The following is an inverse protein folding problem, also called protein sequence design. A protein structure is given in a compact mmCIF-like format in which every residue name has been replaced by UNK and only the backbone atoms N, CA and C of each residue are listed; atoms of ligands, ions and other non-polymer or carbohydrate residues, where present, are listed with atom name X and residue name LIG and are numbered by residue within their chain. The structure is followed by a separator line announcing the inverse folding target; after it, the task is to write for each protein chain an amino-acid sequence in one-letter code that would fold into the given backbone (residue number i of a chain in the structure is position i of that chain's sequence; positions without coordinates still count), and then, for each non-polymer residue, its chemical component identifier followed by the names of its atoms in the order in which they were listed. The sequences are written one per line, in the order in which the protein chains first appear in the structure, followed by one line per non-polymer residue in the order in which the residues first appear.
data_IF_586278407463
#
_entry.id   IF_586278407463
#
_cell.length_a   1.000
_cell.length_b   1.000
_cell.length_c   1.000
_cell.angle_alpha   90.00
_cell.angle_beta   90.00
_cell.angle_gamma   90.00
#
_symmetry.space_group_name_H-M   'P 1'
#
loop_
_entity.id
_entity.type
_entity.pdbx_description
1 polymer ?
#
# COMPACT_ATOMS: atom_id res chain seq x y z
N UNK A 1 -4.57 5.84 -31.44
CA UNK A 1 -4.56 6.48 -30.61
C UNK A 1 -5.32 7.56 -30.19
N UNK A 2 -6.08 8.12 -29.06
CA UNK A 2 -6.70 9.72 -29.20
C UNK A 2 -6.00 10.33 -28.32
N UNK A 3 -6.53 11.70 -28.20
CA UNK A 3 -5.72 12.67 -28.10
C UNK A 3 -5.89 12.73 -25.95
N UNK A 4 -6.85 11.69 -25.35
CA UNK A 4 -6.09 11.51 -23.96
C UNK A 4 -5.18 10.50 -23.75
N UNK A 5 -4.79 9.88 -25.11
CA UNK A 5 -3.52 9.14 -25.05
C UNK A 5 -2.31 9.32 -24.36
N UNK A 6 -1.73 10.27 -25.30
CA UNK A 6 -0.41 10.83 -25.33
C UNK A 6 -0.34 12.28 -24.92
N UNK A 7 0.76 12.58 -23.98
CA UNK A 7 0.99 13.94 -24.17
C UNK A 7 2.26 14.48 -24.46
N UNK A 8 2.86 15.66 -24.84
CA UNK A 8 3.85 16.21 -24.94
C UNK A 8 5.21 16.29 -23.74
N UNK A 9 6.10 15.69 -24.40
CA UNK A 9 7.00 15.82 -23.28
C UNK A 9 9.06 15.95 -23.93
N UNK A 10 9.72 16.99 -23.41
CA UNK A 10 11.23 17.50 -24.67
C UNK A 10 11.20 17.14 -25.70
N UNK A 11 9.74 17.94 -26.48
CA UNK A 11 9.54 17.51 -28.01
C UNK A 11 9.13 15.96 -28.34
N UNK A 12 8.67 15.19 -27.45
CA UNK A 12 8.27 13.60 -28.00
C UNK A 12 6.75 13.59 -27.50
N UNK A 13 5.96 12.62 -27.96
CA UNK A 13 5.03 12.22 -27.79
C UNK A 13 5.29 10.82 -26.87
N UNK A 14 4.69 11.05 -25.64
CA UNK A 14 4.74 10.13 -24.31
C UNK A 14 3.09 10.25 -24.13
N UNK A 15 3.28 8.30 -23.50
CA UNK A 15 1.71 8.19 -22.58
C UNK A 15 1.37 8.89 -21.68
N UNK A 16 0.21 9.13 -21.33
CA UNK A 16 -0.48 9.62 -19.99
C UNK A 16 0.23 8.73 -19.27
N UNK A 17 0.25 9.55 -18.03
CA UNK A 17 0.23 8.15 -16.49
C UNK A 17 -0.46 7.60 -16.40
N UNK A 18 -2.38 7.64 -16.35
CA UNK A 18 -3.38 7.12 -16.67
C UNK A 18 -3.00 5.83 -17.87
N UNK A 19 -2.60 5.58 -18.90
CA UNK A 19 -2.76 5.17 -20.08
C UNK A 19 -1.59 4.38 -19.91
N UNK A 20 -0.29 4.91 -19.29
CA UNK A 20 0.81 3.85 -18.72
C UNK A 20 0.79 3.01 -17.65
N UNK A 21 0.13 3.37 -17.00
CA UNK A 21 -0.77 2.52 -15.55
C UNK A 21 -1.68 1.39 -16.17
N UNK A 22 -2.92 1.79 -17.59
CA UNK A 22 -3.10 0.73 -17.75
C UNK A 22 -2.54 -0.48 -18.35
N UNK A 23 -1.65 0.26 -19.43
CA UNK A 23 -0.84 -0.82 -20.34
C UNK A 23 0.15 -1.42 -19.30
N UNK A 24 0.67 -0.86 -18.30
CA UNK A 24 1.70 -1.78 -17.08
C UNK A 24 0.46 -3.16 -16.53
N UNK A 25 -0.82 -2.64 -16.31
CA UNK A 25 -1.79 -4.00 -15.71
C UNK A 25 -2.26 -4.86 -16.47
N UNK A 26 -2.48 -4.69 -17.80
CA UNK A 26 -2.21 -5.78 -18.85
C UNK A 26 -1.67 -6.41 -19.27
N UNK A 27 -0.27 -6.10 -18.74
CA UNK A 27 1.26 -7.10 -18.90
C UNK A 27 2.10 -8.01 -17.75
N UNK A 28 1.35 -7.40 -16.28
CA UNK A 28 1.87 -7.11 -15.10
C UNK A 28 1.24 -8.52 -13.84
N UNK A 29 1.66 -8.83 -13.46
CA UNK A 29 0.74 -9.77 -12.35
C UNK A 29 0.44 -8.64 -11.06
N UNK A 30 -0.62 -9.13 -11.00
CA UNK A 30 -2.46 -8.23 -10.29
C UNK A 30 -1.55 -7.50 -8.92
N UNK A 31 -0.93 -7.38 -7.98
CA UNK A 31 0.07 -7.27 -7.29
C UNK A 31 0.61 -6.43 -7.69
N UNK A 32 1.65 -6.51 -8.35
CA UNK A 32 2.52 -5.11 -9.36
C UNK A 32 1.52 -4.21 -9.85
N UNK A 33 0.51 -4.41 -10.53
CA UNK A 33 -0.55 -3.52 -11.10
C UNK A 33 -1.53 -3.16 -9.88
N UNK A 34 -1.52 -3.18 -8.91
CA UNK A 34 -2.10 -2.49 -7.15
C UNK A 34 -0.67 -1.76 -7.34
N UNK A 35 0.73 -2.00 -7.16
CA UNK A 35 1.71 -0.94 -6.55
C UNK A 35 1.46 0.30 -7.73
N UNK A 36 1.32 0.21 -9.17
CA UNK A 36 1.75 1.27 -9.99
C UNK A 36 0.10 1.79 -9.80
N UNK A 37 -0.94 1.21 -9.46
CA UNK A 37 -2.22 1.85 -8.99
C UNK A 37 -2.41 2.95 -8.10
N UNK A 38 -1.90 2.06 -6.38
CA UNK A 38 -1.37 3.19 -5.54
C UNK A 38 -0.69 4.07 -5.94
N UNK A 39 0.24 3.78 -6.55
CA UNK A 39 1.19 5.14 -6.59
C UNK A 39 0.85 6.12 -6.94
N UNK A 40 0.63 6.14 -8.28
CA UNK A 40 -0.33 7.09 -9.35
C UNK A 40 -1.62 7.70 -8.51
N UNK A 41 -2.08 7.12 -8.15
CA UNK A 41 -3.59 7.54 -7.40
C UNK A 41 -2.89 8.50 -5.82
N UNK A 42 -1.78 7.96 -5.28
CA UNK A 42 -1.37 9.08 -3.76
C UNK A 42 -0.32 10.02 -4.66
N UNK A 43 0.02 9.90 -5.87
CA UNK A 43 0.89 11.04 -6.20
C UNK A 43 -0.25 12.30 -7.56
N UNK A 44 -1.37 11.69 -7.04
CA UNK A 44 -2.39 12.08 -7.92
C UNK A 44 -2.50 12.09 -9.65
N UNK A 45 -1.39 11.30 -10.23
CA UNK A 45 -1.44 11.17 -11.81
C UNK A 45 -2.61 11.07 -12.20
N UNK A 46 -3.34 10.17 -11.79
CA UNK A 46 -4.62 9.94 -12.57
C UNK A 46 -5.96 9.63 -11.49
N UNK A 47 -7.10 9.61 -11.80
CA UNK A 47 -8.06 9.01 -10.84
C UNK A 47 -8.11 7.28 -11.68
N UNK A 48 -9.00 6.87 -10.62
CA UNK A 48 -9.54 5.34 -11.24
C UNK A 48 -10.20 5.41 -12.32
N UNK A 49 -11.07 6.26 -12.78
CA UNK A 49 -11.90 6.58 -14.20
C UNK A 49 -11.33 7.16 -14.77
N UNK A 50 -9.95 7.50 -15.07
CA UNK A 50 -9.00 7.81 -16.42
C UNK A 50 -8.56 6.42 -16.62
N UNK A 51 -8.00 5.64 -15.31
CA UNK A 51 -7.57 4.18 -15.99
C UNK A 51 -8.83 3.11 -16.58
N UNK A 52 -9.50 3.30 -15.88
CA UNK A 52 -10.96 2.30 -16.30
C UNK A 52 -11.02 2.86 -17.00
N UNK A 53 -11.36 4.20 -18.04
CA UNK A 53 -11.53 4.49 -19.49
C UNK A 53 -10.74 3.70 -20.56
N UNK A 54 -9.18 4.21 -20.23
CA UNK A 54 -8.55 3.25 -21.25
C UNK A 54 -8.19 1.81 -21.12
N UNK A 55 -8.56 0.75 -19.99
CA UNK A 55 -8.83 -0.82 -19.88
C UNK A 55 -10.52 -0.82 -20.52
N UNK A 56 -11.28 0.11 -20.31
CA UNK A 56 -12.41 -0.58 -21.45
C UNK A 56 -12.89 -0.33 -22.46
N UNK A 57 -11.67 0.55 -23.45
CA UNK A 57 -11.06 0.30 -24.94
C UNK A 57 -10.13 -0.82 -25.13
N UNK A 58 -9.92 -1.81 -24.27
CA UNK A 58 -9.85 -3.15 -24.50
C UNK A 58 -10.54 -4.10 -24.05
N UNK A 59 -11.18 -4.51 -24.24
CA UNK A 59 -12.03 -5.66 -23.08
C UNK A 59 -11.26 -6.76 -23.63
N UNK A 60 -11.18 -7.30 -24.32
CA UNK A 60 -10.35 -8.76 -24.57
C UNK A 60 -9.00 -9.05 -24.29
N UNK A 61 -8.12 -7.46 -23.90
CA UNK A 61 -6.74 -7.98 -24.24
C UNK A 61 -6.70 -8.82 -22.32
N UNK A 62 -5.34 -9.44 -22.92
CA UNK A 62 -4.95 -10.23 -21.99
C UNK A 62 -4.87 -9.79 -20.42
N UNK A 63 -5.25 -10.59 -19.53
CA UNK A 63 -5.58 -9.59 -18.09
C UNK A 63 -6.41 -8.73 -17.81
N UNK A 64 -7.33 -7.92 -18.55
CA UNK A 64 -8.26 -7.04 -18.48
C UNK A 64 -9.33 -7.11 -17.48
N UNK A 65 -9.46 -8.59 -17.16
CA UNK A 65 -10.31 -8.86 -16.34
C UNK A 65 -9.77 -8.91 -14.69
N UNK A 66 -8.33 -8.51 -14.70
CA UNK A 66 -7.12 -9.18 -13.50
C UNK A 66 -7.03 -7.55 -13.30
N UNK A 67 -6.74 -6.64 -14.07
CA UNK A 67 -6.33 -5.20 -13.99
C UNK A 67 -7.39 -4.49 -13.78
N UNK A 68 -9.23 -4.52 -13.99
CA UNK A 68 -9.83 -3.92 -13.43
C UNK A 68 -10.24 -4.32 -12.15
N UNK A 69 -10.10 -5.78 -11.49
CA UNK A 69 -9.99 -6.12 -9.88
C UNK A 69 -8.60 -5.46 -9.38
N UNK A 70 -7.63 -5.00 -9.90
CA UNK A 70 -6.38 -4.36 -9.04
C UNK A 70 -6.85 -3.03 -8.86
N UNK A 71 -7.73 -2.35 -10.05
CA UNK A 71 -7.66 -0.73 -10.50
C UNK A 71 -8.89 -0.93 -8.62
N UNK A 72 -9.66 -1.73 -8.84
CA UNK A 72 -10.67 -1.56 -7.67
C UNK A 72 -10.27 -1.87 -6.38
N UNK A 73 -8.95 -2.79 -6.21
CA UNK A 73 -8.09 -3.15 -5.16
C UNK A 73 -7.46 -1.58 -4.51
N UNK A 74 -6.83 -0.88 -5.46
CA UNK A 74 -6.03 -0.10 -5.30
C UNK A 74 -6.61 1.23 -4.56
N UNK A 75 -5.45 1.91 -3.69
CA UNK A 75 -5.91 2.54 -3.11
C UNK A 75 -4.85 4.16 -3.10
N UNK A 76 -5.08 5.33 -2.76
CA UNK A 76 -3.99 6.35 -2.33
C UNK A 76 -3.09 6.69 -0.78
N UNK A 77 -3.72 5.22 -0.14
CA UNK A 77 -3.31 5.56 1.49
C UNK A 77 -2.16 4.59 1.40
N UNK A 78 -1.72 3.69 0.64
CA UNK A 78 -0.16 3.10 0.59
C UNK A 78 0.66 3.67 0.10
N UNK A 79 1.66 4.17 1.48
CA UNK A 79 2.95 5.02 0.61
C UNK A 79 4.10 3.84 -0.49
N UNK A 80 4.17 3.02 0.24
CA UNK A 80 5.23 1.94 -0.43
C UNK A 80 4.70 0.73 -0.87
N UNK A 81 5.67 0.51 -2.29
CA UNK A 81 5.28 -1.07 -2.71
C UNK A 81 5.06 -1.94 -1.79
N UNK A 82 6.01 -1.78 -0.67
CA UNK A 82 6.00 -3.03 0.19
C UNK A 82 4.67 -3.39 1.03
N UNK A 83 3.99 -1.90 1.36
CA UNK A 83 2.51 -1.68 1.66
C UNK A 83 1.60 -2.15 0.86
N UNK A 84 1.45 -1.94 -0.25
CA UNK A 84 0.67 -2.48 -1.48
C UNK A 84 0.61 -4.00 -1.44
N UNK A 85 2.21 -4.81 -1.94
CA UNK A 85 2.02 -6.58 -1.63
C UNK A 85 1.81 -6.84 -0.24
N UNK A 86 2.06 -6.30 0.83
CA UNK A 86 1.73 -6.96 2.14
C UNK A 86 -0.24 -6.48 2.23
N UNK A 87 -0.75 -5.46 1.77
CA UNK A 87 -2.23 -5.48 1.23
C UNK A 87 -2.88 -6.81 0.48
N UNK A 88 -2.08 -7.09 -0.61
CA UNK A 88 -2.86 -7.98 -1.34
C UNK A 88 -2.43 -9.17 -0.52
N UNK A 89 -1.37 -9.52 -0.51
CA UNK A 89 -0.61 -11.05 0.59
C UNK A 89 -1.88 -11.04 1.78
N UNK A 90 -2.33 -9.67 2.48
CA UNK A 90 -3.55 -10.06 3.74
C UNK A 90 -4.65 -10.20 2.94
N UNK A 91 -5.63 -9.88 1.69
CA UNK A 91 -6.34 -9.88 1.51
C UNK A 91 -6.60 -11.20 0.56
N UNK A 92 -5.56 -11.74 -0.18
CA UNK A 92 -5.54 -13.10 -0.48
C UNK A 92 -5.77 -14.30 0.58
N UNK A 93 -5.09 -13.88 1.55
CA UNK A 93 -4.85 -15.26 2.54
C UNK A 93 -6.19 -15.02 3.86
N UNK A 94 -7.37 -14.11 3.75
CA UNK A 94 -8.08 -13.98 4.50
C UNK A 94 -8.09 -13.33 5.52
N UNK A 95 -7.00 -12.70 5.45
CA UNK A 95 -6.27 -11.55 6.95
C UNK A 95 -7.35 -10.15 6.72
N UNK A 96 -8.16 -10.22 7.91
CA UNK A 96 -8.75 -8.66 8.30
C UNK A 96 -8.20 -7.61 7.31
N UNK A 97 -8.98 -6.65 6.91
CA UNK A 97 -8.75 -5.28 6.35
C UNK A 97 -8.05 -4.22 7.43
N UNK A 98 -7.03 -3.97 7.21
CA UNK A 98 -6.49 -2.71 8.00
C UNK A 98 -7.12 -1.36 7.83
N UNK A 99 -6.70 -0.63 8.35
CA UNK A 99 -6.85 0.89 8.57
C UNK A 99 -5.78 1.41 8.15
N UNK A 100 -5.10 1.96 6.93
CA UNK A 100 -4.14 2.23 6.45
C UNK A 100 -3.53 3.41 6.85
N UNK A 101 -2.38 3.69 7.73
CA UNK A 101 -1.94 5.19 8.12
C UNK A 101 -2.34 5.56 9.05
N UNK A 102 -3.19 5.12 9.94
CA UNK A 102 -4.27 5.86 10.69
C UNK A 102 -3.00 6.24 11.59
N UNK A 103 -3.59 7.46 12.39
CA UNK A 103 -3.01 8.59 13.39
C UNK A 103 -2.91 7.83 14.30
N UNK A 104 -1.90 8.25 15.23
CA UNK A 104 -1.49 7.33 16.53
C UNK A 104 -1.15 8.71 17.48
N UNK A 105 -1.42 9.24 18.72
CA UNK A 105 -1.59 10.21 19.75
C UNK A 105 -1.74 9.92 20.79
N UNK A 106 -0.33 11.08 22.15
CA UNK A 106 -0.30 10.41 23.30
C UNK A 106 -0.47 11.67 23.93
N UNK A 107 -0.37 12.08 25.32
CA UNK A 107 -0.16 13.40 25.55
C UNK A 107 1.21 14.43 25.34
N UNK A 108 1.79 13.84 24.41
CA UNK A 108 2.94 14.82 24.10
C UNK A 108 2.95 14.89 21.94
N UNK A 109 1.28 14.54 22.17
CA UNK A 109 1.39 15.00 20.71
C UNK A 109 1.08 13.96 20.01
N UNK A 110 1.15 13.96 18.49
CA UNK A 110 1.29 12.92 17.40
C UNK A 110 2.95 12.00 17.51
N UNK A 111 1.85 10.45 17.54
CA UNK A 111 3.58 9.70 17.86
C UNK A 111 4.15 9.06 16.22
N UNK A 112 2.80 9.16 15.34
CA UNK A 112 3.06 8.99 13.79
C UNK A 112 1.58 8.13 13.10
N UNK A 113 1.63 7.77 12.02
CA UNK A 113 0.63 7.15 11.25
C UNK A 113 1.44 5.32 11.36
N UNK A 114 0.87 4.38 11.62
CA UNK A 114 0.89 3.66 11.89
C UNK A 114 0.23 2.53 10.50
N UNK A 115 1.52 2.15 9.21
CA UNK A 115 1.04 1.73 8.46
C UNK A 115 0.17 0.91 7.88
N UNK A 116 -0.97 -0.24 8.73
CA UNK A 116 -1.66 -0.82 9.49
C UNK A 116 -2.16 -1.21 10.67
N UNK A 117 -3.63 -0.87 10.96
CA UNK A 117 -4.33 -1.01 11.82
C UNK A 117 -5.85 -1.57 11.90
N UNK A 118 -5.60 -2.59 13.20
CA UNK A 118 -6.61 -3.15 13.15
C UNK A 118 -7.46 -3.13 14.72
N UNK A 119 -8.01 -2.02 14.55
CA UNK A 119 -8.39 -1.44 16.13
C UNK A 119 -9.28 -2.08 16.69
N UNK A 120 -10.33 -2.86 16.02
CA UNK A 120 -10.74 -3.58 17.12
C UNK A 120 -9.67 -4.88 17.98
N UNK A 121 -8.72 -5.30 17.15
CA UNK A 121 -7.85 -6.21 17.82
C UNK A 121 -6.96 -5.39 18.65
N UNK A 122 -6.96 -4.25 18.14
CA UNK A 122 -5.91 -3.16 18.85
C UNK A 122 -4.06 -4.03 18.49
N UNK A 123 -4.09 -4.29 17.49
CA UNK A 123 -2.84 -4.77 16.03
C UNK A 123 -2.91 -3.65 15.55
N UNK A 124 -1.31 -3.41 15.78
CA UNK A 124 -0.60 -2.59 14.40
C UNK A 124 0.08 -3.48 13.91
N UNK A 125 0.28 -2.92 12.18
CA UNK A 125 1.93 -3.35 11.51
C UNK A 125 2.39 -2.67 10.88
N UNK A 126 3.44 -2.78 10.70
CA UNK A 126 4.38 -1.97 10.52
C UNK A 126 5.22 -2.66 9.16
N UNK A 127 5.52 -1.92 8.24
CA UNK A 127 6.08 -2.22 6.96
C UNK A 127 7.68 -1.29 7.00
N UNK A 128 9.08 -1.99 7.83
CA UNK A 128 10.05 -1.81 8.18
C UNK A 128 11.11 -2.06 6.65
N UNK A 129 11.21 -0.84 5.72
CA UNK A 129 12.06 -0.83 4.31
C UNK A 129 13.50 -0.33 5.39
N UNK A 130 14.79 -1.05 5.35
CA UNK A 130 16.07 -0.99 5.30
C UNK A 130 16.53 0.81 4.80
N UNK A 131 15.73 1.08 3.66
CA UNK A 131 16.50 2.36 2.92
C UNK A 131 16.08 3.57 3.49
N UNK A 132 15.21 3.80 4.87
CA UNK A 132 15.09 4.91 5.59
C UNK A 132 16.74 5.38 6.68
N UNK A 133 17.61 4.70 6.34
CA UNK A 133 18.92 5.03 6.85
C UNK A 133 19.30 5.43 5.87
N UNK A 134 19.51 5.15 4.16
CA UNK A 134 20.07 5.44 3.59
C UNK A 134 20.01 6.24 2.34
N UNK A 135 19.02 6.36 2.43
CA UNK A 135 18.20 7.22 1.08
C UNK A 135 18.13 8.76 1.96
N UNK A 136 19.03 10.21 1.45
CA UNK A 136 19.14 11.47 1.76
C UNK A 136 17.48 12.35 2.46
N UNK A 137 16.57 11.68 1.31
CA UNK A 137 15.01 12.00 1.29
C UNK A 137 14.59 12.12 2.45
N UNK A 138 14.77 10.90 3.40
CA UNK A 138 14.23 10.71 4.52
C UNK A 138 15.10 11.11 6.00
N UNK A 139 16.36 10.90 5.43
CA UNK A 139 17.38 11.72 6.14
C UNK A 139 16.82 13.06 6.83
N UNK A 140 16.39 14.02 5.96
CA UNK A 140 15.61 15.15 5.95
C UNK A 140 16.72 16.31 6.80
N UNK A 141 18.04 15.80 6.40
CA UNK A 141 19.15 16.46 7.20
C UNK A 141 19.76 15.98 8.35
N UNK A 142 18.81 15.34 9.11
CA UNK A 142 19.57 14.04 9.91
C UNK A 142 20.27 13.58 9.79
N UNK A 143 21.37 13.03 10.94
CA UNK A 143 22.22 11.78 10.78
C UNK A 143 21.53 10.66 11.12
N UNK A 144 21.95 9.50 10.70
CA UNK A 144 21.20 7.95 10.93
C UNK A 144 21.30 7.47 12.07
N UNK A 145 22.28 7.97 12.91
CA UNK A 145 21.70 7.81 14.67
C UNK A 145 20.61 8.35 14.97
N UNK A 146 20.34 10.01 14.69
CA UNK A 146 19.22 11.10 15.09
C UNK A 146 17.83 10.35 14.55
N UNK A 147 17.83 9.37 13.09
CA UNK A 147 16.82 9.33 12.56
C UNK A 147 16.62 7.83 13.31
N UNK A 148 17.67 6.69 13.56
CA UNK A 148 17.52 5.24 14.49
C UNK A 148 16.53 5.92 15.81
N UNK A 149 17.41 6.74 16.49
CA UNK A 149 16.97 7.34 17.61
C UNK A 149 15.52 7.45 17.99
N UNK A 150 14.67 8.52 16.46
CA UNK A 150 13.69 8.83 16.58
C UNK A 150 12.72 7.95 16.64
N UNK A 151 13.37 6.44 15.95
CA UNK A 151 11.90 5.77 15.25
C UNK A 151 12.19 4.92 16.59
N UNK A 152 13.37 4.87 17.24
CA UNK A 152 12.71 3.87 18.71
C UNK A 152 12.10 4.80 19.67
N UNK A 153 12.44 6.08 19.63
CA UNK A 153 11.36 6.54 20.13
C UNK A 153 9.69 6.62 19.75
N UNK A 154 9.43 6.78 18.94
CA UNK A 154 8.60 6.47 18.26
C UNK A 154 8.23 5.09 18.39
N UNK A 155 8.50 4.27 18.26
CA UNK A 155 8.59 2.94 18.18
C UNK A 155 7.85 2.42 20.00
N UNK A 156 8.70 2.65 20.87
CA UNK A 156 8.41 2.51 22.50
C UNK A 156 7.18 3.53 22.61
N UNK A 157 6.65 4.92 22.10
CA UNK A 157 5.35 5.28 22.30
C UNK A 157 3.99 4.14 21.82
N UNK A 158 4.05 3.70 20.60
CA UNK A 158 3.40 3.00 20.10
C UNK A 158 3.36 1.40 20.98
N UNK A 159 4.42 1.01 21.33
CA UNK A 159 4.23 0.26 22.10
C UNK A 159 3.70 0.31 23.64
N UNK A 160 3.65 1.53 24.12
CA UNK A 160 3.26 1.88 25.33
C UNK A 160 1.61 2.85 25.48
N UNK A 161 1.37 2.70 24.02
CA UNK A 161 0.15 2.87 24.10
C UNK A 161 -1.18 2.41 24.35
N UNK A 162 -2.53 3.06 25.11
CA UNK A 162 -3.05 2.43 25.40
C UNK A 162 -3.96 1.27 24.49
N UNK A 163 -4.44 1.86 23.51
CA UNK A 163 -4.84 0.98 22.39
C UNK A 163 -4.03 0.16 21.42
N UNK A 164 -3.02 -0.09 22.02
CA UNK A 164 -1.85 -0.96 21.02
C UNK A 164 -1.62 -1.93 21.92
N UNK A 165 -2.28 -3.50 21.67
CA UNK A 165 -0.92 -4.33 22.54
C UNK A 165 -0.16 -5.36 22.10
N UNK A 166 0.05 -5.24 20.89
CA UNK A 166 1.00 -5.65 20.08
C UNK A 166 1.16 -4.91 18.73
N UNK A 167 2.39 -4.90 18.30
CA UNK A 167 3.28 -4.09 16.80
C UNK A 167 3.85 -5.48 15.90
N UNK A 168 3.29 -5.56 14.92
CA UNK A 168 4.30 -6.59 14.32
C UNK A 168 4.51 -5.94 12.94
N UNK A 169 5.96 -6.08 12.97
CA UNK A 169 6.70 -6.06 12.14
C UNK A 169 7.37 -6.70 11.19
N UNK A 170 7.46 -6.40 9.73
CA UNK A 170 8.50 -7.24 8.51
C UNK A 170 8.78 -6.26 7.59
N UNK A 171 9.75 -7.05 6.41
CA UNK A 171 10.77 -6.06 5.87
C UNK A 171 10.05 -7.03 4.69
N UNK A 172 10.69 -6.26 3.24
CA UNK A 172 10.13 -6.27 2.49
C UNK A 172 10.42 -8.02 1.67
N UNK A 173 10.78 -9.08 2.31
CA UNK A 173 11.41 -10.24 1.70
C UNK A 173 9.37 -10.89 2.28
N UNK A 174 9.47 -10.73 3.57
CA UNK A 174 7.86 -11.13 4.37
C UNK A 174 6.93 -10.29 3.40
N UNK A 175 7.02 -8.90 2.94
CA UNK A 175 5.79 -8.33 2.72
C UNK A 175 5.88 -8.79 0.73
N UNK A 176 6.66 -9.93 0.17
CA UNK A 176 6.72 -10.65 -0.95
C UNK A 176 6.40 -11.95 -0.70
N UNK A 177 6.04 -12.15 0.95
CA UNK A 177 5.49 -13.79 1.16
C UNK A 177 4.49 -13.92 2.08
N UNK A 178 3.36 -13.97 0.97
CA UNK A 178 2.13 -13.52 1.80
C UNK A 178 1.33 -14.85 2.47
N UNK A 179 2.14 -16.18 2.97
CA UNK A 179 1.77 -16.80 3.44
C UNK A 179 2.74 -16.95 4.80
N UNK A 180 4.06 -16.39 4.62
CA UNK A 180 5.03 -15.42 6.05
C UNK A 180 4.33 -14.99 6.78
N UNK A 181 3.71 -13.61 5.38
CA UNK A 181 3.70 -12.64 6.17
C UNK A 181 1.88 -13.05 6.91
N UNK A 182 0.99 -14.07 6.53
CA UNK A 182 -0.42 -13.93 7.08
C UNK A 182 0.00 -14.82 8.36
N UNK A 183 1.04 -15.91 8.47
CA UNK A 183 1.52 -16.53 9.47
C UNK A 183 1.67 -15.60 10.75
N UNK A 184 2.44 -14.49 10.53
CA UNK A 184 2.86 -13.57 11.54
C UNK A 184 1.90 -12.74 12.16
N UNK A 185 1.04 -12.56 11.33
CA UNK A 185 -0.26 -11.48 11.55
C UNK A 185 -0.91 -12.01 12.79
N UNK A 186 -1.33 -13.40 12.26
CA UNK A 186 -2.57 -14.48 12.53
C UNK A 186 -1.61 -15.17 13.84
N UNK A 187 -0.33 -15.13 14.18
CA UNK A 187 0.31 -15.60 15.83
C UNK A 187 0.49 -14.27 16.66
N UNK A 188 -0.01 -13.11 15.47
CA UNK A 188 -0.01 -12.27 16.58
C UNK A 188 -1.44 -11.33 17.36
N UNK A 189 -2.29 -12.32 16.78
CA UNK A 189 -3.45 -12.48 16.94
C UNK A 189 -4.75 -11.40 15.90
N UNK A 190 -4.08 -10.94 15.21
CA UNK A 190 -4.69 -10.64 14.00
C UNK A 190 -6.18 -11.11 13.44
N UNK A 191 -6.87 -10.29 13.08
CA UNK A 191 -8.38 -11.37 12.99
C UNK A 191 -8.50 -11.98 11.35
N UNK A 192 -8.75 -12.98 10.98
CA UNK A 192 -9.46 -13.00 9.28
C UNK A 192 -10.49 -12.37 9.30
N UNK A 193 -10.43 -12.08 8.12
CA UNK A 193 -11.87 -11.11 7.32
C UNK A 193 -12.98 -12.06 7.86
N UNK A 194 -14.02 -11.11 7.92
CA UNK A 194 -15.23 -11.92 8.27
C UNK A 194 -15.55 -12.90 6.92
N UNK A 195 -15.95 -13.95 7.24
CA UNK A 195 -16.82 -14.78 6.32
C UNK A 195 -18.02 -14.44 5.92
N UNK A 196 -18.47 -13.52 6.62
CA UNK A 196 -19.63 -12.86 6.41
C UNK A 196 -19.97 -11.44 5.94
N UNK A 197 -18.88 -10.88 5.78
CA UNK A 197 -18.98 -9.27 5.22
C UNK A 197 -19.68 -9.41 3.73
N UNK A 198 -20.51 -8.23 3.43
CA UNK A 198 -21.50 -8.93 1.86
C UNK A 198 -20.58 -8.69 1.15
N UNK A 199 -20.53 -9.43 0.93
CA UNK A 199 -20.00 -9.54 -0.92
C UNK A 199 -20.00 -8.31 -1.80
N UNK A 200 -19.38 -6.92 -1.71
CA UNK A 200 -19.63 -6.01 -2.74
C UNK A 200 -20.24 -6.74 -3.85
N UNK A 201 -21.25 -6.57 -4.74
CA UNK A 201 -22.01 -6.76 -5.68
C UNK A 201 -21.05 -6.31 -7.10
N UNK A 202 -21.30 -7.42 -8.10
CA UNK A 202 -20.53 -7.79 -9.59
C UNK A 202 -20.24 -6.84 -9.96
#
# INVERSE_FOLDING_TARGET
MTHGDVIAWEGSWITTASRTAADIALTSPFDEAVVVFDQGLRLELFTKEQVATHLARRPNARRSRSALAALEFATAAAQWPGESFSRVGMATRGIATPVLQKPYFDARGKIGDADFSWEQARRIGEFDGQWKYTDPRFMLGRTAAEVIRDEKRRHARLEAHPDIDVVVRWDYAVARDPDELARRLLAAGVPRADRHAPRRPA
#
